data_IF_962321739441
#
_entry.id   IF_962321739441
#
_cell.length_a   1.000
_cell.length_b   1.000
_cell.length_c   1.000
_cell.angle_alpha   90.00
_cell.angle_beta   90.00
_cell.angle_gamma   90.00
#
_symmetry.space_group_name_H-M   'P 1'
#
loop_
_entity.id
_entity.type
_entity.pdbx_description
1 polymer ?
#
# COMPACT_ATOMS: atom_id res chain seq x y z
N UNK A 1 26.40 -2.62 -33.03
CA UNK A 1 26.17 -1.67 -31.45
C UNK A 1 24.74 -1.47 -31.27
N UNK A 2 24.18 -2.63 -30.16
CA UNK A 2 22.87 -2.67 -29.39
C UNK A 2 22.68 -1.78 -28.89
N UNK A 3 21.64 -1.17 -28.68
CA UNK A 3 21.30 0.15 -27.91
C UNK A 3 21.48 -0.60 -26.15
N UNK A 4 22.43 0.12 -25.65
CA UNK A 4 22.77 -0.30 -24.25
C UNK A 4 21.59 0.35 -23.05
N UNK A 5 20.85 0.64 -24.07
CA UNK A 5 19.12 1.64 -23.29
C UNK A 5 18.47 0.59 -22.60
N UNK A 6 18.57 -0.95 -23.60
CA UNK A 6 17.36 -1.71 -22.84
C UNK A 6 17.78 -2.67 -22.04
N UNK A 7 19.19 -2.49 -21.39
CA UNK A 7 19.67 -3.31 -20.42
C UNK A 7 19.29 -2.55 -18.81
N UNK A 8 19.53 -1.30 -18.74
CA UNK A 8 19.82 -0.39 -18.14
C UNK A 8 17.80 -0.41 -17.41
N UNK A 9 17.05 0.15 -18.56
CA UNK A 9 15.79 0.05 -18.07
C UNK A 9 14.91 -1.91 -17.72
N UNK A 10 15.82 -2.12 -17.85
CA UNK A 10 15.18 -3.88 -17.31
C UNK A 10 15.96 -3.98 -15.81
N UNK A 11 17.46 -3.17 -15.37
CA UNK A 11 17.47 -3.40 -13.92
C UNK A 11 16.72 -2.99 -13.20
N UNK A 12 16.40 -1.20 -13.78
CA UNK A 12 15.44 -0.41 -12.90
C UNK A 12 14.02 -0.86 -12.69
N UNK A 13 13.38 -1.70 -13.78
CA UNK A 13 12.54 -2.03 -13.36
C UNK A 13 12.43 -3.11 -12.62
N UNK A 14 13.35 -4.21 -12.33
CA UNK A 14 13.37 -5.15 -11.53
C UNK A 14 13.80 -4.25 -9.94
N UNK A 15 14.56 -3.62 -9.81
CA UNK A 15 14.62 -2.69 -8.35
C UNK A 15 13.41 -2.13 -7.57
N UNK A 16 12.53 -1.70 -8.73
CA UNK A 16 10.96 -1.04 -8.92
C UNK A 16 10.55 -2.19 -8.55
N UNK A 17 10.55 -3.28 -8.62
CA UNK A 17 9.52 -4.26 -8.00
C UNK A 17 10.10 -5.09 -6.44
N UNK A 18 11.48 -5.20 -6.50
CA UNK A 18 12.15 -5.32 -5.27
C UNK A 18 11.91 -4.31 -3.93
N UNK A 19 11.75 -3.14 -4.23
CA UNK A 19 11.61 -2.07 -3.46
C UNK A 19 10.31 -2.29 -2.95
N UNK A 20 8.75 -2.76 -3.93
CA UNK A 20 7.77 -2.80 -3.13
C UNK A 20 7.30 -3.75 -2.42
N UNK A 21 8.00 -4.59 -2.57
CA UNK A 21 8.00 -6.03 -1.60
C UNK A 21 8.74 -5.86 -0.29
N UNK A 22 9.66 -5.04 -0.48
CA UNK A 22 10.62 -3.91 1.14
C UNK A 22 9.22 -3.07 2.06
N UNK A 23 8.03 -2.60 0.94
CA UNK A 23 7.33 -1.88 2.06
C UNK A 23 6.16 -2.94 2.42
N UNK A 24 5.79 -4.04 2.11
CA UNK A 24 4.63 -5.15 1.99
C UNK A 24 5.19 -6.12 3.18
N UNK A 25 6.58 -6.02 2.96
CA UNK A 25 7.16 -7.03 4.30
C UNK A 25 7.40 -6.80 5.54
N UNK A 26 7.57 -5.37 5.58
CA UNK A 26 7.71 -4.70 6.46
C UNK A 26 6.45 -4.03 7.10
N UNK A 27 5.67 -3.61 6.92
CA UNK A 27 4.17 -3.39 7.36
C UNK A 27 3.52 -4.25 7.45
N UNK A 28 3.19 -5.64 6.84
CA UNK A 28 2.27 -6.13 6.89
C UNK A 28 3.15 -8.25 7.76
N UNK A 29 4.29 -7.80 7.86
CA UNK A 29 5.24 -9.07 7.77
C UNK A 29 4.55 -10.21 7.29
N UNK A 30 4.56 -9.93 6.34
CA UNK A 30 4.56 -11.10 5.37
C UNK A 30 4.96 -12.31 5.67
N UNK A 31 6.18 -12.38 5.46
CA UNK A 31 7.28 -13.86 5.85
C UNK A 31 6.65 -14.34 7.07
N UNK A 32 5.32 -13.66 8.04
CA UNK A 32 5.71 -14.52 9.46
C UNK A 32 3.99 -15.09 8.77
N UNK A 33 3.25 -14.80 8.56
CA UNK A 33 2.09 -14.68 7.86
C UNK A 33 1.67 -16.46 7.62
N UNK A 34 0.58 -16.78 8.20
CA UNK A 34 0.34 -18.49 8.08
C UNK A 34 -0.74 -18.66 7.37
N UNK A 35 -1.10 -17.39 6.42
CA UNK A 35 -2.19 -18.20 5.50
C UNK A 35 -1.43 -18.94 4.19
N UNK A 36 -1.60 -20.02 4.15
CA UNK A 36 -1.03 -21.01 3.24
C UNK A 36 -2.07 -21.54 2.63
N UNK A 37 -3.22 -21.72 2.98
CA UNK A 37 -4.04 -22.50 2.49
C UNK A 37 -5.00 -21.86 1.66
N UNK A 38 -5.87 -22.92 0.38
CA UNK A 38 -6.81 -21.70 -0.39
C UNK A 38 -6.43 -20.50 -1.55
N UNK A 39 -7.54 -20.17 -1.20
CA UNK A 39 -7.69 -18.83 -2.03
C UNK A 39 -6.64 -17.76 -0.89
N UNK A 40 -6.56 -17.87 -0.22
CA UNK A 40 -5.66 -16.72 1.13
C UNK A 40 -4.51 -16.30 0.80
N UNK A 41 -3.77 -16.79 0.23
CA UNK A 41 -2.64 -16.45 0.01
C UNK A 41 -2.76 -15.04 -1.39
N UNK A 42 -3.44 -15.28 -2.25
CA UNK A 42 -4.15 -14.31 -2.85
C UNK A 42 -4.64 -13.27 -2.58
N UNK A 43 -5.52 -13.57 -1.81
CA UNK A 43 -7.23 -12.48 -1.62
C UNK A 43 -5.58 -11.48 -0.54
N UNK A 44 -5.14 -12.23 0.47
CA UNK A 44 -4.46 -11.12 1.00
C UNK A 44 -3.35 -10.55 0.67
N UNK A 45 -2.52 -10.82 -0.28
CA UNK A 45 -1.43 -9.99 -1.57
C UNK A 45 -2.65 -9.15 -2.02
N UNK A 46 -3.49 -9.11 -2.84
CA UNK A 46 -4.35 -8.42 -3.31
C UNK A 46 -5.18 -7.04 -2.16
N UNK A 47 -5.24 -7.51 -1.18
CA UNK A 47 -5.70 -6.57 -0.28
C UNK A 47 -4.82 -5.56 0.26
N UNK A 48 -3.04 -6.00 0.40
CA UNK A 48 -1.94 -5.35 1.26
C UNK A 48 -1.50 -4.18 -0.41
N UNK A 49 -1.89 -5.28 -1.49
CA UNK A 49 -1.26 -3.93 -2.60
C UNK A 49 -2.24 -2.60 -2.74
N UNK A 50 -3.64 -3.03 -2.06
CA UNK A 50 -4.82 -1.88 -2.28
C UNK A 50 -4.64 -1.14 -1.20
N UNK A 51 -4.30 -1.43 0.00
CA UNK A 51 -4.17 -0.60 1.08
C UNK A 51 -2.96 0.15 0.78
N UNK A 52 -1.31 -0.38 0.46
CA UNK A 52 -0.80 0.15 0.00
C UNK A 52 -1.15 1.51 -1.21
N UNK A 53 -2.20 1.39 -2.25
CA UNK A 53 -2.35 1.72 -3.34
C UNK A 53 -3.24 3.05 -2.99
N UNK A 54 -4.00 3.04 -1.95
CA UNK A 54 -4.55 3.99 -1.05
C UNK A 54 -3.95 4.71 -0.77
N UNK A 55 -2.83 4.83 -0.05
CA UNK A 55 -2.17 5.81 0.68
C UNK A 55 -0.97 6.56 0.13
N UNK A 56 -0.24 5.62 -1.39
CA UNK A 56 0.09 6.48 -1.92
C UNK A 56 -0.50 7.38 -2.52
N UNK A 57 -1.83 7.27 -2.71
CA UNK A 57 -2.81 8.13 -3.59
C UNK A 57 -3.09 9.76 -3.10
N UNK A 58 -2.63 9.93 -1.99
CA UNK A 58 -3.02 10.66 -0.45
C UNK A 58 -1.76 11.69 -0.78
N UNK A 59 -1.58 12.69 -0.87
CA UNK A 59 -0.51 13.88 -0.52
C UNK A 59 -0.33 14.46 0.67
N UNK A 60 0.55 13.43 1.38
CA UNK A 60 0.87 13.67 2.90
C UNK A 60 2.34 13.47 2.83
N UNK A 61 2.91 14.54 4.09
CA UNK A 61 4.42 14.68 4.57
C UNK A 61 4.95 13.27 4.98
N UNK A 62 3.69 11.91 5.45
CA UNK A 62 4.32 11.38 6.21
C UNK A 62 4.06 10.16 5.69
N UNK A 63 5.29 9.31 6.17
CA UNK A 63 5.99 7.70 5.51
C UNK A 63 4.56 6.60 5.52
N UNK A 64 4.71 6.17 4.68
CA UNK A 64 3.65 4.81 4.46
C UNK A 64 3.49 3.98 6.18
N UNK A 65 4.69 3.70 6.24
CA UNK A 65 4.78 3.22 7.99
C UNK A 65 4.18 3.64 8.69
N UNK A 66 4.06 5.03 9.10
CA UNK A 66 3.38 5.63 9.99
C UNK A 66 2.13 5.92 9.83
N UNK A 67 1.88 6.10 8.34
CA UNK A 67 0.33 6.32 8.39
C UNK A 67 -0.30 5.09 8.45
N UNK A 68 0.73 3.85 8.20
CA UNK A 68 0.07 2.25 8.69
C UNK A 68 -0.43 2.36 10.37
N UNK A 69 0.74 2.54 10.51
CA UNK A 69 0.27 2.46 12.21
C UNK A 69 -0.69 3.37 12.70
N UNK A 70 -0.78 4.61 12.27
CA UNK A 70 -2.35 5.43 12.73
C UNK A 70 -3.88 4.79 12.63
N UNK A 71 -3.37 4.37 11.26
CA UNK A 71 -4.86 3.81 10.73
C UNK A 71 -4.85 2.23 11.16
N UNK A 72 -3.85 1.86 11.94
CA UNK A 72 -4.54 0.34 12.66
C UNK A 72 -4.60 0.23 14.01
N UNK A 73 -4.28 1.71 14.57
CA UNK A 73 -4.84 1.98 15.71
C UNK A 73 -6.07 2.74 15.90
N UNK A 74 -6.82 3.33 14.69
CA UNK A 74 -7.83 3.88 14.84
C UNK A 74 -8.49 3.43 13.50
N UNK A 75 -9.60 2.42 13.72
CA UNK A 75 -10.71 2.46 12.60
C UNK A 75 -11.18 3.63 12.46
N UNK A 76 -11.89 4.41 13.06
CA UNK A 76 -12.44 5.55 13.16
C UNK A 76 -11.44 6.45 12.19
N UNK A 77 -10.61 6.65 12.37
CA UNK A 77 -9.65 7.22 11.31
C UNK A 77 -9.36 6.70 9.73
N UNK A 78 -9.57 5.23 9.32
CA UNK A 78 -9.78 3.72 8.39
C UNK A 78 -11.29 4.67 7.57
N UNK A 79 -12.09 4.60 8.44
CA UNK A 79 -13.51 5.30 7.59
C UNK A 79 -13.51 6.84 7.01
N UNK A 80 -12.72 7.41 8.25
CA UNK A 80 -12.52 8.65 7.18
C UNK A 80 -11.34 8.87 5.90
N UNK A 81 -10.96 8.22 6.13
CA UNK A 81 -9.97 7.81 4.88
C UNK A 81 -10.84 7.27 3.42
N UNK A 82 -11.44 6.81 3.69
CA UNK A 82 -11.92 5.87 3.17
C UNK A 82 -13.72 6.66 2.89
N UNK A 83 -14.19 8.33 2.87
CA UNK A 83 -14.85 9.13 2.91
C UNK A 83 -16.74 8.52 3.74
N UNK A 84 -15.93 7.51 4.72
CA UNK A 84 -17.32 6.60 5.17
C UNK A 84 -18.37 7.36 6.27
N UNK A 85 -17.56 8.62 6.65
CA UNK A 85 -18.20 9.34 7.86
C UNK A 85 -18.44 10.85 6.98
N UNK A 86 -19.79 10.89 8.25
CA UNK A 86 -20.07 12.51 7.77
C UNK A 86 -19.14 13.65 7.94
N UNK A 87 -18.44 13.22 8.54
CA UNK A 87 -17.11 15.09 8.64
C UNK A 87 -16.50 14.31 7.27
N UNK A 88 -15.92 13.09 7.22
CA UNK A 88 -15.12 13.13 5.97
C UNK A 88 -15.72 13.53 4.57
N UNK A 89 -17.08 13.65 4.59
CA UNK A 89 -17.83 14.35 3.30
C UNK A 89 -18.48 15.20 3.73
N UNK A 90 -17.66 16.64 3.68
CA UNK A 90 -18.59 18.09 4.15
C UNK A 90 -19.75 18.08 3.69
N UNK A 91 -21.07 18.59 4.03
CA UNK A 91 -22.03 19.01 3.17
C UNK A 91 -22.04 20.17 2.46
N UNK A 92 -22.55 19.99 1.39
CA UNK A 92 -22.48 20.47 0.13
C UNK A 92 -23.03 21.91 -0.20
N UNK A 93 -23.36 22.15 0.75
CA UNK A 93 -24.08 23.82 1.64
C UNK A 93 -23.53 24.11 2.83
N UNK A 94 -22.71 25.02 2.64
CA UNK A 94 -22.31 25.73 3.46
C UNK A 94 -21.55 27.02 3.16
#
# INVERSE_FOLDING_TARGET
MLPQNRSFAITEAHWSIASRHYIIDWNYDEDRSQIRSGFGPENITRLRRFAIGLLKNKKQSETIPEMMKKLLLNTRAVFDYLKMTRNSNPDPIS
#
